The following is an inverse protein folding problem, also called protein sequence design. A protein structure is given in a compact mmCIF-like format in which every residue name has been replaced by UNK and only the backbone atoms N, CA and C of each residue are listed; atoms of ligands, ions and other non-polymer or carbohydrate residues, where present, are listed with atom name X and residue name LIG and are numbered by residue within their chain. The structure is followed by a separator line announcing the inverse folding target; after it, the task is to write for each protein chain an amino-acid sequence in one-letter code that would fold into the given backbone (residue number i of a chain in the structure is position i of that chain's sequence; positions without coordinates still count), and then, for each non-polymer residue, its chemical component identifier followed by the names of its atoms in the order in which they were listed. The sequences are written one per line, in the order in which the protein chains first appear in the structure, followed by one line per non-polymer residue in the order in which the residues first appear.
data_IF_022781214935
#
_entry.id   IF_022781214935
#
_cell.length_a   1.000
_cell.length_b   1.000
_cell.length_c   1.000
_cell.angle_alpha   90.00
_cell.angle_beta   90.00
_cell.angle_gamma   90.00
#
_symmetry.space_group_name_H-M   'P 1'
#
loop_
_entity.id
_entity.type
_entity.pdbx_description
1 polymer ?
#
# COMPACT_ATOMS: atom_id res chain seq x y z
N UNK A 1 42.87 -13.61 -22.86
CA UNK A 1 41.98 -13.49 -24.28
C UNK A 1 41.14 -14.60 -23.98
N UNK A 2 41.41 -15.42 -22.79
CA UNK A 2 39.60 -16.39 -22.50
C UNK A 2 39.32 -15.53 -21.24
N UNK A 3 39.73 -14.68 -20.53
CA UNK A 3 38.29 -13.76 -19.58
C UNK A 3 37.33 -13.19 -20.57
N UNK A 4 38.24 -12.35 -21.66
CA UNK A 4 37.03 -11.44 -22.51
C UNK A 4 36.34 -12.84 -22.98
N UNK A 5 36.80 -13.66 -23.62
CA UNK A 5 35.44 -14.81 -23.79
C UNK A 5 34.46 -15.15 -22.80
N UNK A 6 34.52 -14.98 -21.68
CA UNK A 6 33.87 -15.82 -20.45
C UNK A 6 32.84 -14.32 -20.64
N UNK A 7 33.36 -13.62 -20.50
CA UNK A 7 32.85 -11.99 -20.19
C UNK A 7 31.70 -11.78 -21.38
N UNK A 8 31.91 -11.85 -22.28
CA UNK A 8 31.06 -12.15 -23.80
C UNK A 8 29.74 -12.86 -23.59
N UNK A 9 30.43 -14.14 -23.69
CA UNK A 9 29.47 -15.28 -23.12
C UNK A 9 28.44 -15.23 -22.05
N UNK A 10 28.78 -14.50 -20.74
CA UNK A 10 27.60 -14.40 -19.72
C UNK A 10 26.77 -12.89 -20.03
N UNK A 11 27.06 -11.98 -20.77
CA UNK A 11 26.45 -10.99 -21.34
C UNK A 11 25.45 -11.42 -22.59
N UNK A 12 25.72 -12.29 -23.21
CA UNK A 12 24.93 -13.21 -24.21
C UNK A 12 24.19 -13.47 -23.94
N UNK A 13 23.79 -14.41 -22.76
CA UNK A 13 23.39 -15.48 -22.11
C UNK A 13 22.23 -14.27 -21.22
N UNK A 14 22.48 -13.20 -20.40
CA UNK A 14 22.18 -12.17 -19.62
C UNK A 14 21.04 -11.90 -20.47
N UNK A 15 21.50 -11.57 -22.25
CA UNK A 15 20.86 -10.67 -22.85
C UNK A 15 19.72 -11.89 -23.56
N UNK A 16 20.04 -13.35 -24.19
CA UNK A 16 19.59 -13.93 -24.12
C UNK A 16 17.72 -14.34 -23.23
N UNK A 17 18.67 -14.31 -21.92
CA UNK A 17 17.12 -14.23 -20.94
C UNK A 17 16.32 -13.34 -20.85
N UNK A 18 16.83 -11.72 -21.31
CA UNK A 18 16.12 -10.46 -21.81
C UNK A 18 15.41 -10.56 -22.22
N UNK A 19 15.78 -11.87 -23.60
CA UNK A 19 14.56 -11.94 -24.82
C UNK A 19 13.58 -12.91 -24.41
N UNK A 20 13.70 -13.68 -23.43
CA UNK A 20 12.70 -14.82 -23.28
C UNK A 20 11.47 -14.19 -22.22
N UNK A 21 12.10 -13.38 -21.58
CA UNK A 21 11.16 -12.45 -20.47
C UNK A 21 10.45 -11.39 -21.51
N UNK A 22 10.27 -11.22 -22.83
CA UNK A 22 10.02 -10.08 -23.46
C UNK A 22 8.44 -10.86 -24.35
N UNK A 23 8.15 -11.92 -24.28
CA UNK A 23 7.27 -12.47 -24.39
C UNK A 23 6.25 -12.10 -23.30
N UNK A 24 5.44 -10.81 -23.60
CA UNK A 24 4.37 -10.33 -22.45
C UNK A 24 3.51 -11.27 -22.35
N UNK A 25 4.07 -12.15 -21.08
CA UNK A 25 2.65 -12.51 -20.07
C UNK A 25 1.95 -11.26 -19.50
N UNK A 26 0.95 -11.38 -20.08
CA UNK A 26 -0.35 -10.50 -19.63
C UNK A 26 -0.70 -10.79 -18.11
N UNK A 27 -0.12 -9.89 -17.09
CA UNK A 27 -0.79 -10.10 -15.82
C UNK A 27 -2.22 -10.69 -15.74
N UNK A 28 -2.34 -12.08 -15.65
CA UNK A 28 -3.48 -12.92 -15.82
C UNK A 28 -3.77 -13.80 -14.22
N UNK A 29 -4.72 -14.20 -14.34
CA UNK A 29 -4.81 -15.10 -12.92
C UNK A 29 -3.67 -16.77 -13.18
N UNK A 30 -3.68 -16.91 -14.28
CA UNK A 30 -3.18 -17.97 -14.38
C UNK A 30 -1.31 -18.29 -14.93
N UNK A 31 -1.43 -16.30 -14.85
CA UNK A 31 0.19 -16.10 -15.17
C UNK A 31 0.78 -14.76 -14.11
N UNK A 32 -0.21 -15.12 -12.48
CA UNK A 32 0.31 -14.38 -11.54
C UNK A 32 1.21 -15.17 -10.67
N UNK A 33 2.57 -14.43 -9.93
CA UNK A 33 3.27 -15.05 -9.07
C UNK A 33 2.60 -15.55 -8.10
N UNK A 34 1.79 -15.12 -7.49
CA UNK A 34 1.34 -15.82 -6.24
C UNK A 34 -0.25 -16.65 -6.53
N UNK A 35 -0.33 -17.32 -6.08
CA UNK A 35 -2.01 -18.02 -5.97
C UNK A 35 -3.14 -17.02 -5.45
N UNK A 36 -2.66 -16.08 -5.04
CA UNK A 36 -3.21 -15.05 -3.60
C UNK A 36 -4.00 -14.27 -5.04
N UNK A 37 -3.15 -13.59 -5.90
CA UNK A 37 -3.25 -13.04 -6.66
C UNK A 37 -3.88 -13.24 -7.78
N UNK A 38 -3.55 -14.76 -8.03
CA UNK A 38 -4.21 -15.52 -9.49
C UNK A 38 -5.07 -16.11 -9.02
N UNK A 39 -4.96 -17.90 -8.78
CA UNK A 39 -5.82 -18.35 -8.24
C UNK A 39 -7.11 -17.88 -7.33
N UNK A 40 -6.69 -17.71 -6.27
CA UNK A 40 -7.76 -16.77 -5.19
C UNK A 40 -7.72 -15.49 -5.41
N UNK A 41 -7.36 -14.70 -5.97
CA UNK A 41 -8.04 -13.12 -6.25
C UNK A 41 -9.22 -12.81 -5.89
N UNK A 42 -10.03 -13.40 -6.15
CA UNK A 42 -11.83 -13.25 -5.91
C UNK A 42 -11.90 -13.35 -4.33
N UNK A 43 -11.30 -14.20 -3.85
CA UNK A 43 -11.37 -14.39 -2.07
C UNK A 43 -10.42 -13.71 -1.61
N UNK A 44 -9.67 -13.16 -2.06
CA UNK A 44 -8.70 -12.13 -1.54
C UNK A 44 -8.86 -10.90 -1.84
N UNK A 45 -9.98 -10.54 -2.75
CA UNK A 45 -10.51 -8.76 -2.88
C UNK A 45 -10.01 -8.05 -1.98
N UNK A 46 -11.01 -8.13 -0.89
CA UNK A 46 -11.16 -7.17 0.05
C UNK A 46 -9.49 -6.62 0.77
N UNK A 47 -8.47 -7.40 0.41
CA UNK A 47 -7.51 -7.13 0.88
C UNK A 47 -6.42 -6.27 -0.06
N UNK A 48 -7.20 -5.98 -1.25
CA UNK A 48 -6.35 -5.03 -2.44
C UNK A 48 -6.51 -3.31 -1.88
N UNK A 49 -7.24 -3.50 -1.04
CA UNK A 49 -7.36 -1.62 -0.19
C UNK A 49 -6.26 -1.71 0.75
N UNK A 50 -5.49 -2.67 1.28
CA UNK A 50 -4.57 -2.82 2.65
C UNK A 50 -3.37 -2.97 2.37
N UNK A 51 -3.19 -3.66 0.79
CA UNK A 51 -2.06 -4.28 0.58
C UNK A 51 -1.19 -4.68 -0.78
N UNK A 52 -2.17 -3.72 -1.59
CA UNK A 52 -1.95 -3.22 -3.10
C UNK A 52 -1.18 -2.51 -2.99
N UNK A 53 -0.10 -2.18 -4.45
CA UNK A 53 0.58 -1.19 -4.74
C UNK A 53 -0.03 0.27 -4.55
N UNK A 54 -1.22 0.64 -5.09
CA UNK A 54 -2.21 1.01 -4.48
C UNK A 54 -2.39 1.73 -3.60
N UNK A 55 -2.95 0.60 -2.81
CA UNK A 55 -2.64 0.69 -1.34
C UNK A 55 -1.63 1.49 -0.19
N UNK A 56 -0.63 1.03 -0.39
CA UNK A 56 0.80 1.41 0.05
C UNK A 56 1.29 2.91 -0.24
N UNK A 57 0.97 2.86 -1.82
CA UNK A 57 0.62 4.70 -2.36
C UNK A 57 -0.31 5.56 -1.43
N UNK A 58 -1.25 5.30 -1.39
CA UNK A 58 -2.60 6.10 -0.71
C UNK A 58 -2.11 6.04 1.03
N UNK A 59 -1.36 5.59 1.62
CA UNK A 59 -1.11 4.94 3.08
C UNK A 59 0.15 6.23 2.93
N UNK A 60 0.80 5.91 2.30
CA UNK A 60 2.15 7.00 2.48
C UNK A 60 1.62 8.68 2.05
N UNK A 61 0.77 8.82 1.31
CA UNK A 61 0.01 10.01 1.17
C UNK A 61 -0.60 10.58 2.29
N UNK A 62 -1.58 9.44 3.34
CA UNK A 62 -1.82 9.80 4.13
C UNK A 62 -1.09 10.49 5.66
N UNK A 63 -0.04 9.56 5.61
CA UNK A 63 0.82 9.84 6.60
C UNK A 63 1.91 11.21 6.27
N UNK A 64 2.17 11.61 5.07
CA UNK A 64 2.53 12.81 4.92
C UNK A 64 1.73 14.02 5.23
N UNK A 65 0.47 13.75 5.03
CA UNK A 65 -0.46 14.93 4.89
C UNK A 65 -0.81 15.59 6.78
N UNK A 66 -0.95 13.80 7.13
CA UNK A 66 -1.19 14.02 8.85
C UNK A 66 0.23 14.64 9.63
N UNK A 67 1.01 14.06 8.76
CA UNK A 67 2.49 14.50 9.52
C UNK A 67 2.69 16.38 9.38
N UNK A 68 1.98 16.62 8.00
CA UNK A 68 2.35 18.45 7.64
C UNK A 68 1.38 18.95 8.45
N UNK A 69 -0.27 18.23 9.16
CA UNK A 69 -1.24 18.66 9.65
C UNK A 69 -0.57 18.89 10.91
N UNK A 70 0.20 18.08 11.66
CA UNK A 70 0.90 17.81 12.95
C UNK A 70 2.11 18.66 13.07
N UNK A 71 2.20 19.26 12.12
CA UNK A 71 3.63 20.09 12.03
C UNK A 71 3.23 21.66 12.32
N UNK A 72 2.30 21.90 11.82
CA UNK A 72 1.88 23.36 10.96
C UNK A 72 0.54 23.21 13.05
N UNK A 73 0.73 21.99 13.79
CA UNK A 73 -0.39 22.58 15.19
C UNK A 73 1.16 22.47 15.90
N UNK A 74 2.17 22.23 15.56
CA UNK A 74 3.19 22.33 16.52
C UNK A 74 3.30 23.82 16.50
N UNK A 75 4.14 24.92 17.66
CA UNK A 75 4.39 26.04 17.86
C UNK A 75 6.03 26.30 16.97
N UNK A 76 5.79 26.48 15.71
CA UNK A 76 6.52 26.07 14.77
C UNK A 76 6.61 27.48 14.36
N UNK A 77 7.21 28.83 14.36
CA UNK A 77 7.03 30.29 13.75
C UNK A 77 6.85 30.29 12.10
N UNK A 78 7.40 29.34 11.67
CA UNK A 78 7.70 29.37 10.23
C UNK A 78 6.43 28.85 9.84
N UNK A 79 5.14 28.16 10.52
CA UNK A 79 3.62 27.81 10.71
C UNK A 79 2.58 28.30 10.70
N UNK A 80 3.32 29.30 11.74
CA UNK A 80 1.94 29.75 12.36
C UNK A 80 1.35 30.33 11.60
N UNK A 81 0.99 31.24 10.39
CA UNK A 81 0.55 31.83 9.54
C UNK A 81 -0.71 30.88 8.91
N UNK A 82 -0.26 29.84 8.98
CA UNK A 82 -1.63 28.51 8.29
C UNK A 82 -3.03 28.86 8.67
N UNK A 83 -3.83 28.96 7.94
CA UNK A 83 -5.32 28.88 7.97
C UNK A 83 -5.42 27.24 8.20
N UNK A 84 -6.04 26.98 9.39
CA UNK A 84 -6.37 25.67 9.31
C UNK A 84 -8.05 25.43 9.06
N UNK A 85 -8.41 26.17 8.71
CA UNK A 85 -9.70 25.74 7.52
C UNK A 85 -9.27 24.83 6.37
N UNK A 86 -7.76 25.10 5.88
CA UNK A 86 -7.43 24.31 5.06
C UNK A 86 -6.63 22.66 4.99
N UNK A 87 -7.19 22.24 6.67
CA UNK A 87 -6.85 21.08 6.76
C UNK A 87 -7.87 19.83 6.50
N UNK A 88 -8.82 20.19 6.45
CA UNK A 88 -10.04 19.17 5.57
C UNK A 88 -9.73 18.82 4.52
N UNK A 89 -9.29 20.20 3.44
CA UNK A 89 -9.22 20.24 2.40
C UNK A 89 -7.76 19.10 2.04
N UNK A 90 -6.75 19.36 2.71
CA UNK A 90 -5.62 18.38 2.85
C UNK A 90 -5.85 16.88 3.01
N UNK A 91 -6.68 16.87 3.89
CA UNK A 91 -7.04 15.32 4.50
C UNK A 91 -8.02 14.66 3.40
N UNK A 92 -8.44 15.49 2.53
CA UNK A 92 -9.44 15.12 1.42
C UNK A 92 -8.21 14.75 0.58
N UNK A 93 -7.41 14.92 0.07
CA UNK A 93 -6.51 14.33 -0.96
C UNK A 93 -5.90 12.76 -0.76
N UNK A 94 -6.00 12.59 0.92
CA UNK A 94 -5.87 10.71 0.70
C UNK A 94 -7.71 10.07 0.79
N UNK A 95 -8.33 10.70 1.24
CA UNK A 95 -9.81 9.99 1.68
C UNK A 95 -10.05 9.92 0.57
N UNK A 96 -10.07 11.19 -0.59
CA UNK A 96 -10.81 10.93 -1.73
C UNK A 96 -9.84 10.56 -2.89
N UNK A 97 -8.40 9.69 -2.76
CA UNK A 97 -7.53 9.55 -3.84
C UNK A 97 -7.78 7.89 -4.56
N UNK A 98 -7.87 8.59 -5.84
CA UNK A 98 -7.95 7.59 -6.64
C UNK A 98 -6.33 6.74 -7.48
N UNK A 99 -6.81 5.43 -8.22
CA UNK A 99 -6.29 4.94 -9.00
C UNK A 99 -4.62 5.99 -10.19
N UNK A 100 -5.83 7.02 -10.43
CA UNK A 100 -5.51 7.99 -11.93
C UNK A 100 -4.19 9.23 -10.44
N UNK A 101 -4.85 9.35 -9.24
CA UNK A 101 -3.42 9.85 -8.13
C UNK A 101 -2.16 8.97 -7.95
N UNK A 102 -2.57 7.85 -8.29
CA UNK A 102 -1.51 6.46 -8.09
C UNK A 102 -0.62 6.46 -8.60
N UNK A 103 -1.53 6.37 -10.28
CA UNK A 103 -0.64 6.41 -11.94
C UNK A 103 -0.07 7.39 -11.44
N UNK A 104 -0.55 8.76 -11.27
CA UNK A 104 0.28 10.18 -11.22
C UNK A 104 1.76 9.98 -10.38
N UNK A 105 1.88 9.41 -9.72
CA UNK A 105 2.88 9.46 -8.17
C UNK A 105 3.77 8.54 -8.89
N UNK A 106 3.25 7.02 -9.87
CA UNK A 106 4.08 6.14 -10.78
C UNK A 106 4.72 7.27 -11.65
N UNK A 107 3.97 8.04 -12.63
CA UNK A 107 4.75 8.72 -13.22
C UNK A 107 5.70 9.32 -12.98
N UNK A 108 5.39 10.61 -11.69
CA UNK A 108 6.57 10.78 -11.25
C UNK A 108 7.90 9.89 -10.32
N UNK A 109 7.64 8.70 -10.17
CA UNK A 109 8.84 8.11 -9.76
C UNK A 109 9.40 7.39 -10.73
N UNK A 110 9.00 7.26 -11.83
CA UNK A 110 9.58 7.07 -13.51
C UNK A 110 10.63 8.01 -13.43
N UNK A 111 11.00 9.11 -12.87
CA UNK A 111 11.83 9.99 -13.29
C UNK A 111 12.38 10.51 -12.24
N UNK A 112 11.73 10.33 -11.03
CA UNK A 112 12.88 10.24 -9.38
C UNK A 112 13.26 9.20 -9.75
N UNK A 113 12.85 8.49 -9.64
CA UNK A 113 13.93 6.95 -9.53
C UNK A 113 13.87 6.30 -7.95
N UNK A 114 12.69 7.45 -7.02
CA UNK A 114 12.29 6.72 -5.68
C UNK A 114 10.95 7.27 -5.26
N UNK A 115 10.09 6.13 -4.72
CA UNK A 115 9.08 5.98 -4.24
C UNK A 115 8.41 6.99 -3.84
N UNK A 116 9.08 7.24 -2.25
CA UNK A 116 8.62 7.92 -0.97
C UNK A 116 8.52 9.57 -1.79
N UNK A 117 9.88 9.99 -2.27
CA UNK A 117 9.96 11.32 -3.10
C UNK A 117 9.00 11.45 -3.81
N UNK A 118 8.21 10.72 -5.28
CA UNK A 118 7.21 10.88 -5.80
C UNK A 118 5.88 11.54 -4.89
N UNK A 119 5.92 11.09 -3.86
CA UNK A 119 4.52 11.16 -2.91
C UNK A 119 4.74 12.46 -2.75
N UNK A 120 5.87 13.07 -2.06
CA UNK A 120 6.24 14.30 -1.75
C UNK A 120 5.67 15.10 -3.02
N UNK A 121 6.57 14.92 -4.47
CA UNK A 121 6.30 15.96 -5.60
C UNK A 121 4.72 15.94 -5.87
N UNK A 122 3.95 14.51 -5.61
CA UNK A 122 2.63 14.89 -5.80
C UNK A 122 1.96 15.17 -4.62
N UNK A 123 2.01 15.65 -3.34
CA UNK A 123 1.57 16.57 -2.24
C UNK A 123 1.72 17.92 -2.98
N UNK A 124 3.37 18.05 -3.18
CA UNK A 124 3.18 19.99 -3.77
C UNK A 124 2.50 19.71 -5.26
N UNK A 125 2.33 19.40 -5.71
CA UNK A 125 1.21 19.28 -6.82
C UNK A 125 -0.25 19.91 -6.59
N UNK A 126 -0.75 18.89 -5.20
CA UNK A 126 -1.58 18.31 -4.36
C UNK A 126 -2.18 19.78 -3.66
N UNK A 127 -1.12 21.17 -3.23
CA UNK A 127 -1.01 21.78 -2.28
C UNK A 127 -1.00 23.35 -3.22
N UNK A 128 -0.69 23.37 -5.06
CA UNK A 128 -0.49 23.76 -5.83
C UNK A 128 -2.08 24.51 -6.05
N UNK A 129 -2.58 23.05 -6.38
CA UNK A 129 -4.38 23.08 -7.00
C UNK A 129 -5.13 23.70 -5.50
N UNK A 130 -4.48 23.55 -4.33
CA UNK A 130 -5.89 24.03 -3.09
C UNK A 130 -5.22 25.85 -3.06
N UNK A 131 -4.25 26.01 -3.79
CA UNK A 131 -3.71 27.87 -3.54
C UNK A 131 -3.12 27.72 -2.01
N UNK A 132 -2.67 28.91 -2.09
CA UNK A 132 -2.32 29.22 -0.75
C UNK A 132 -1.38 29.19 0.30
N UNK A 133 -0.93 28.18 -0.35
CA UNK A 133 0.45 27.21 -0.07
C UNK A 133 1.89 26.74 -0.11
N UNK A 134 1.85 27.54 -1.00
CA UNK A 134 3.03 27.60 -1.50
C UNK A 134 4.46 28.01 -0.56
N UNK A 135 4.17 28.87 0.56
CA UNK A 135 5.21 29.09 1.13
C UNK A 135 5.56 27.82 2.39
N UNK A 136 4.56 26.78 2.59
CA UNK A 136 4.32 25.91 3.33
C UNK A 136 5.24 24.36 2.30
N UNK A 137 5.08 24.55 0.96
CA UNK A 137 5.60 23.07 0.51
C UNK A 137 6.90 22.32 0.80
N UNK A 138 7.95 23.44 1.51
CA UNK A 138 9.18 22.51 2.27
C UNK A 138 9.01 21.64 3.32
N UNK A 139 7.60 21.92 4.11
CA UNK A 139 7.52 21.25 5.19
C UNK A 139 6.59 20.14 5.00
N UNK A 140 6.58 19.46 3.38
CA UNK A 140 6.40 17.99 3.69
C UNK A 140 7.31 17.48 3.36
N UNK A 141 7.62 16.28 3.91
CA UNK A 141 8.16 15.47 4.79
C UNK A 141 9.72 16.27 5.26
N UNK A 142 9.38 16.84 6.17
CA UNK A 142 10.08 18.04 6.49
C UNK A 142 10.85 16.90 7.33
N UNK A 143 12.57 16.87 7.55
CA UNK A 143 12.47 16.10 8.79
C UNK A 143 12.38 15.14 8.62
N UNK A 144 12.04 14.31 7.82
CA UNK A 144 11.60 12.70 7.93
C UNK A 144 12.51 12.16 6.48
N UNK A 145 13.23 10.95 6.45
CA UNK A 145 13.71 10.05 6.05
C UNK A 145 12.44 9.27 5.18
N UNK A 146 12.65 8.40 4.24
CA UNK A 146 11.42 7.34 3.19
C UNK A 146 10.98 5.91 4.25
N UNK A 147 12.17 5.83 5.30
CA UNK A 147 11.91 4.37 6.34
C UNK A 147 10.94 5.05 7.60
N UNK A 148 10.98 6.58 8.02
CA UNK A 148 9.52 7.32 8.68
C UNK A 148 8.43 7.03 8.34
N UNK A 149 8.27 7.32 6.79
CA UNK A 149 7.23 7.38 6.51
C UNK A 149 6.60 5.64 5.93
N UNK A 150 7.47 5.24 5.82
CA UNK A 150 7.44 3.22 5.45
C UNK A 150 6.99 3.08 6.65
N UNK A 151 7.83 2.84 7.85
CA UNK A 151 7.91 2.35 9.47
C UNK A 151 6.05 2.95 9.82
N UNK A 152 5.83 3.54 9.14
CA UNK A 152 3.99 4.61 9.68
C UNK A 152 3.27 3.83 9.21
N UNK A 153 3.23 3.78 8.01
CA UNK A 153 1.86 3.66 6.85
C UNK A 153 1.90 2.04 6.48
N UNK A 154 3.15 1.40 6.40
CA UNK A 154 2.98 -0.15 6.73
C UNK A 154 1.82 -0.71 7.54
N UNK A 155 2.43 0.03 9.23
CA UNK A 155 1.56 -0.92 10.41
C UNK A 155 0.12 -0.35 10.15
N UNK A 156 0.00 0.91 9.82
CA UNK A 156 -1.60 1.44 9.57
C UNK A 156 -2.46 0.55 9.05
N UNK A 157 -1.79 0.30 7.82
CA UNK A 157 -2.31 -1.01 6.56
C UNK A 157 -2.52 -2.04 7.11
N UNK A 158 -1.82 -2.42 8.47
CA UNK A 158 -2.14 -3.76 8.79
C UNK A 158 -3.49 -3.91 9.57
N UNK A 159 -3.41 -2.42 10.77
CA UNK A 159 -4.09 -2.47 11.73
C UNK A 159 -5.15 -2.56 10.81
N UNK A 160 -5.39 -1.71 9.89
CA UNK A 160 -7.02 -1.27 9.29
C UNK A 160 -7.46 -3.01 8.50
N UNK A 161 -6.15 -3.58 7.79
CA UNK A 161 -6.80 -5.06 7.49
C UNK A 161 -7.65 -5.49 8.19
N UNK A 162 -6.40 -5.59 9.54
CA UNK A 162 -7.06 -7.01 10.85
C UNK A 162 -8.46 -6.14 11.54
N UNK A 163 -8.80 -4.76 11.87
CA UNK A 163 -9.97 -4.17 11.92
C UNK A 163 -11.12 -4.31 11.04
N UNK A 164 -10.77 -4.12 9.60
CA UNK A 164 -11.81 -4.38 9.06
C UNK A 164 -12.49 -5.50 8.34
N UNK A 165 -11.33 -6.64 7.83
CA UNK A 165 -11.83 -7.28 7.40
C UNK A 165 -10.91 -8.75 8.14
N UNK A 166 -10.24 -9.40 8.86
CA UNK A 166 -9.76 -10.34 9.42
C UNK A 166 -10.58 -10.32 10.52
N UNK A 167 -10.69 -9.43 11.67
CA UNK A 167 -11.58 -9.78 12.86
C UNK A 167 -13.35 -9.81 12.20
N UNK A 168 -13.78 -8.89 11.69
CA UNK A 168 -15.16 -9.39 11.42
C UNK A 168 -15.14 -10.74 10.53
N UNK A 169 -14.46 -11.76 9.95
CA UNK A 169 -14.76 -12.59 9.53
C UNK A 169 -13.98 -14.38 10.82
N UNK A 170 -13.43 -13.59 11.52
CA UNK A 170 -12.94 -14.32 12.52
C UNK A 170 -14.24 -14.38 13.06
N UNK A 171 -15.07 -13.57 13.72
CA UNK A 171 -16.18 -13.51 14.90
C UNK A 171 -17.36 -14.13 13.61
N UNK A 172 -17.75 -14.02 12.57
CA UNK A 172 -18.55 -14.40 12.01
C UNK A 172 -18.47 -16.55 12.42
N UNK A 173 -16.91 -16.36 11.77
CA UNK A 173 -16.41 -18.17 11.89
C UNK A 173 -17.07 -18.63 13.12
N UNK A 174 -16.36 -17.68 14.41
CA UNK A 174 -16.82 -18.03 16.02
C UNK A 174 -18.66 -18.17 15.81
N UNK A 175 -19.20 -16.98 15.65
CA UNK A 175 -20.86 -17.64 15.40
C UNK A 175 -21.33 -18.69 14.83
N UNK A 176 -20.74 -18.82 13.63
CA UNK A 176 -21.21 -20.35 13.34
C UNK A 176 -21.22 -21.64 13.44
N UNK A 177 -19.94 -21.09 14.27
CA UNK A 177 -19.37 -22.88 15.31
C UNK A 177 -20.12 -22.70 16.73
N UNK A 178 -20.69 -21.59 17.20
CA UNK A 178 -21.73 -21.63 18.13
C UNK A 178 -22.77 -22.10 17.91
N UNK A 179 -23.59 -21.81 16.49
CA UNK A 179 -24.61 -22.09 16.37
C UNK A 179 -24.78 -23.40 15.89
N UNK A 180 -23.52 -23.85 15.32
CA UNK A 180 -23.79 -25.26 14.87
C UNK A 180 -23.65 -26.03 16.42
N UNK A 181 -23.09 -25.76 17.77
CA UNK A 181 -22.83 -26.52 18.46
C UNK A 181 -23.80 -26.61 19.39
N UNK A 182 -24.75 -25.48 19.47
CA UNK A 182 -26.03 -25.22 20.17
C UNK A 182 -27.01 -26.27 19.10
N UNK A 183 -27.20 -26.32 17.93
CA UNK A 183 -27.96 -27.12 16.99
C UNK A 183 -27.85 -28.56 17.44
N UNK A 184 -26.82 -28.86 17.98
CA UNK A 184 -26.42 -30.43 17.88
C UNK A 184 -26.02 -30.85 19.34
N UNK A 185 -26.11 -29.84 20.14
CA UNK A 185 -25.46 -30.19 21.76
C UNK A 185 -26.28 -31.36 22.41
N UNK A 186 -27.54 -32.06 21.60
CA UNK A 186 -28.66 -32.68 22.12
C UNK A 186 -28.25 -34.10 21.13
N UNK A 187 -27.49 -34.04 21.00
CA UNK A 187 -27.38 -34.88 19.55
C UNK A 187 -26.29 -36.38 20.24
N UNK A 188 -26.62 -37.28 20.61
CA UNK A 188 -25.24 -38.18 20.90
C UNK A 188 -24.91 -38.60 19.91
N UNK A 189 -23.52 -38.77 20.27
CA UNK A 189 -22.69 -39.14 19.16
C UNK A 189 -21.48 -40.14 20.11
N UNK A 190 -20.90 -41.29 19.44
CA UNK A 190 -19.69 -41.92 20.22
C UNK A 190 -18.33 -41.35 19.01
N UNK A 191 -17.70 -40.53 20.05
CA UNK A 191 -16.44 -40.30 19.76
C UNK A 191 -15.21 -40.99 19.23
N UNK A 192 -14.86 -41.26 17.77
CA UNK A 192 -13.96 -42.04 17.55
C UNK A 192 -12.66 -41.67 17.63
N UNK A 193 -12.24 -42.50 18.29
CA UNK A 193 -10.37 -42.26 19.08
C UNK A 193 -9.12 -43.31 18.12
N UNK A 194 -8.09 -42.94 18.12
CA UNK A 194 -6.88 -44.08 17.70
C UNK A 194 -7.22 -45.11 16.61
N UNK A 195 -8.03 -44.58 15.50
CA UNK A 195 -8.03 -45.85 14.64
C UNK A 195 -8.88 -46.29 14.74
N UNK A 196 -9.90 -46.20 15.24
CA UNK A 196 -11.49 -46.88 15.24
C UNK A 196 -12.54 -46.18 13.79
#
# INVERSE_FOLDING_TARGET
SHSLCLITQEKELILQSDNYLNDNMKLDLLTAISPIDGRYRGKAEALAAYFSEYALIKYRVQVEVEYFITLCELPLPQLKGIDKSVFESLRNIYRNFTEADAQRIKEIESVTNHDVKAVEYFLKEEFDKLGGLDKYKEFIHFGLTSQDINNTSIPLSIKEALEQVYYPLIEELIAQLKTYAAEWETIPMLAKTHGQ
#
